data_IF_203341923597
#
_entry.id   IF_203341923597
#
_cell.length_a   1.000
_cell.length_b   1.000
_cell.length_c   1.000
_cell.angle_alpha   90.00
_cell.angle_beta   90.00
_cell.angle_gamma   90.00
#
_symmetry.space_group_name_H-M   'P 1'
#
loop_
_entity.id
_entity.type
_entity.pdbx_description
1 polymer ?
#
# COMPACT_ATOMS: atom_id res chain seq x y z
N UNK A 1 -17.71 48.48 -10.01
CA UNK A 1 -18.14 47.05 -10.07
C UNK A 1 -18.74 46.36 -11.44
N UNK A 2 -19.49 47.21 -12.43
CA UNK A 2 -19.74 46.31 -13.37
C UNK A 2 -18.50 45.81 -14.73
N UNK A 3 -18.06 46.64 -14.87
CA UNK A 3 -16.27 46.10 -15.55
C UNK A 3 -15.68 44.77 -15.31
N UNK A 4 -15.48 45.03 -13.86
CA UNK A 4 -14.74 43.68 -12.82
C UNK A 4 -15.55 42.12 -13.43
N UNK A 5 -17.02 42.38 -13.04
CA UNK A 5 -17.69 41.20 -13.00
C UNK A 5 -18.04 40.74 -14.86
N UNK A 6 -17.90 41.73 -15.99
CA UNK A 6 -17.96 41.71 -17.06
C UNK A 6 -16.75 40.45 -17.23
N UNK A 7 -15.41 41.27 -17.03
CA UNK A 7 -14.10 40.76 -17.11
C UNK A 7 -13.90 39.38 -16.74
N UNK A 8 -14.76 39.29 -15.71
CA UNK A 8 -14.75 38.45 -15.00
C UNK A 8 -15.27 36.76 -16.09
N UNK A 9 -16.52 37.31 -16.47
CA UNK A 9 -17.53 36.47 -17.34
C UNK A 9 -17.27 35.96 -18.68
N UNK A 10 -16.03 37.52 -19.30
CA UNK A 10 -14.90 36.76 -20.29
C UNK A 10 -14.21 35.57 -20.00
N UNK A 11 -13.43 35.89 -19.09
CA UNK A 11 -12.44 35.04 -18.58
C UNK A 11 -13.50 33.44 -18.38
N UNK A 12 -14.19 33.56 -18.00
CA UNK A 12 -14.84 32.41 -17.65
C UNK A 12 -15.26 31.87 -18.98
N UNK A 13 -15.42 32.00 -19.78
CA UNK A 13 -15.82 31.81 -20.99
C UNK A 13 -14.85 31.16 -21.77
N UNK A 14 -13.43 31.49 -21.34
CA UNK A 14 -12.35 30.88 -21.88
C UNK A 14 -12.39 29.50 -21.66
N UNK A 15 -11.53 28.20 -22.57
CA UNK A 15 -11.16 26.99 -22.38
C UNK A 15 -10.41 26.98 -21.04
N UNK A 16 -10.89 26.62 -19.72
CA UNK A 16 -9.85 26.43 -18.73
C UNK A 16 -8.26 26.29 -18.81
N UNK A 17 -7.51 27.71 -18.81
CA UNK A 17 -6.08 27.46 -19.05
C UNK A 17 -5.39 26.55 -17.99
N UNK A 18 -6.30 26.10 -17.07
CA UNK A 18 -5.32 25.16 -16.19
C UNK A 18 -6.88 24.60 -15.37
N UNK A 19 -6.64 23.38 -15.06
CA UNK A 19 -7.60 22.56 -14.08
C UNK A 19 -6.97 22.30 -12.48
N UNK A 20 -7.89 23.17 -11.75
CA UNK A 20 -7.38 22.33 -10.44
C UNK A 20 -7.06 20.46 -10.53
N UNK A 21 -6.39 20.23 -9.74
CA UNK A 21 -5.98 18.87 -9.13
C UNK A 21 -7.34 18.69 -7.99
N UNK A 22 -8.42 17.84 -8.10
CA UNK A 22 -9.70 17.54 -7.72
C UNK A 22 -9.48 16.35 -7.58
N UNK A 23 -9.92 16.02 -6.06
CA UNK A 23 -10.46 14.63 -5.77
C UNK A 23 -11.70 14.96 -5.13
N UNK A 24 -13.12 14.28 -5.71
CA UNK A 24 -14.34 14.27 -5.26
C UNK A 24 -14.87 13.33 -4.52
N UNK A 25 -15.19 12.80 -3.64
CA UNK A 25 -16.01 11.81 -3.13
C UNK A 25 -17.27 11.88 -3.76
N UNK A 26 -17.75 10.83 -4.48
CA UNK A 26 -19.09 10.19 -4.99
C UNK A 26 -20.20 10.57 -4.29
N UNK A 27 -20.85 10.85 -4.14
CA UNK A 27 -22.02 11.06 -2.90
C UNK A 27 -23.69 10.58 -3.49
N UNK A 28 -23.75 10.46 -5.03
CA UNK A 28 -24.40 9.78 -5.85
C UNK A 28 -25.05 8.36 -5.77
N UNK A 29 -25.68 7.79 -4.96
CA UNK A 29 -25.97 6.75 -4.62
C UNK A 29 -26.39 6.04 -6.16
N UNK A 30 -26.72 6.63 -7.34
CA UNK A 30 -26.89 5.72 -8.46
C UNK A 30 -25.47 5.19 -8.96
N UNK A 31 -24.87 6.42 -8.95
CA UNK A 31 -23.39 6.06 -9.30
C UNK A 31 -23.01 5.33 -8.26
N UNK A 32 -23.14 4.83 -7.14
CA UNK A 32 -22.36 4.51 -6.08
C UNK A 32 -22.79 2.93 -6.48
N UNK A 33 -23.95 2.69 -6.69
CA UNK A 33 -24.38 1.21 -6.96
C UNK A 33 -23.83 0.82 -8.46
N UNK A 34 -23.64 1.51 -9.39
CA UNK A 34 -22.93 1.37 -10.88
C UNK A 34 -21.34 0.28 -10.79
N UNK A 35 -21.03 1.73 -9.67
CA UNK A 35 -19.23 1.78 -8.98
C UNK A 35 -19.35 -0.09 -8.40
N UNK A 36 -20.27 -0.38 -7.80
CA UNK A 36 -20.10 -1.77 -7.12
C UNK A 36 -20.27 -2.65 -7.66
N UNK A 37 -21.29 -2.57 -8.90
CA UNK A 37 -21.57 -3.31 -10.07
C UNK A 37 -19.75 -4.23 -11.02
N UNK A 38 -19.61 -2.78 -10.90
CA UNK A 38 -18.27 -3.10 -11.70
C UNK A 38 -17.38 -3.77 -10.80
N UNK A 39 -17.48 -3.01 -9.50
CA UNK A 39 -16.04 -3.79 -8.50
C UNK A 39 -16.42 -5.33 -8.61
N UNK A 40 -18.20 -5.52 -8.23
CA UNK A 40 -18.56 -7.30 -8.69
C UNK A 40 -17.78 -7.95 -9.25
N UNK A 41 -18.18 -6.92 -10.60
CA UNK A 41 -17.74 -8.07 -11.75
C UNK A 41 -16.35 -8.44 -11.68
N UNK A 42 -15.77 -7.51 -11.34
CA UNK A 42 -14.24 -7.33 -11.33
C UNK A 42 -13.66 -8.53 -10.39
N UNK A 43 -14.43 -9.10 -8.99
CA UNK A 43 -14.14 -9.75 -8.20
C UNK A 43 -14.80 -11.25 -8.71
N UNK A 44 -15.40 -10.64 -9.74
CA UNK A 44 -16.20 -13.07 -9.75
C UNK A 44 -15.27 -13.41 -11.38
N UNK A 45 -14.84 -12.42 -11.78
CA UNK A 45 -14.52 -12.79 -13.18
C UNK A 45 -13.08 -13.83 -12.95
N UNK A 46 -13.04 -15.09 -13.20
CA UNK A 46 -12.28 -16.21 -13.02
C UNK A 46 -11.34 -15.96 -14.33
N UNK A 47 -11.40 -15.23 -15.27
CA UNK A 47 -10.05 -15.24 -16.05
C UNK A 47 -8.92 -14.51 -15.48
N UNK A 48 -9.35 -14.27 -14.08
CA UNK A 48 -7.59 -13.72 -13.87
C UNK A 48 -6.61 -14.62 -13.31
N UNK A 49 -6.38 -15.89 -13.93
CA UNK A 49 -5.35 -16.44 -14.13
C UNK A 49 -4.11 -16.49 -14.95
N UNK A 50 -4.64 -14.90 -15.89
CA UNK A 50 -2.87 -14.24 -15.80
C UNK A 50 -2.48 -14.07 -14.60
N UNK A 51 -1.66 -14.44 -14.74
CA UNK A 51 -0.15 -14.34 -13.56
C UNK A 51 -0.36 -13.04 -13.04
N UNK A 52 -0.43 -12.91 -11.40
CA UNK A 52 0.13 -12.09 -10.78
C UNK A 52 1.24 -11.34 -11.35
N UNK A 53 2.12 -11.69 -12.58
CA UNK A 53 2.91 -10.78 -13.07
C UNK A 53 2.55 -10.45 -14.24
N UNK A 54 1.77 -9.43 -14.21
CA UNK A 54 1.97 -8.45 -15.05
C UNK A 54 1.34 -7.23 -15.23
N UNK A 55 1.33 -5.91 -14.83
CA UNK A 55 0.79 -5.08 -14.59
C UNK A 55 -0.56 -4.83 -15.27
N UNK A 56 -1.49 -4.62 -14.35
CA UNK A 56 -2.75 -3.69 -14.88
C UNK A 56 -2.93 -2.83 -13.79
N UNK A 57 -3.23 -1.81 -14.25
CA UNK A 57 -3.99 -0.46 -13.56
C UNK A 57 -5.35 -0.90 -12.93
N UNK A 58 -5.57 -2.11 -13.30
CA UNK A 58 -6.99 -2.07 -13.32
C UNK A 58 -7.47 -3.54 -12.14
N UNK A 59 -6.88 -3.57 -10.77
CA UNK A 59 -7.14 -4.48 -10.00
C UNK A 59 -8.35 -4.28 -8.97
N UNK A 60 -8.61 -5.03 -8.32
CA UNK A 60 -9.14 -5.03 -6.81
C UNK A 60 -7.88 -5.89 -6.03
N UNK A 61 -7.76 -5.28 -4.99
CA UNK A 61 -6.72 -5.66 -3.95
C UNK A 61 -7.38 -5.80 -2.47
N UNK A 62 -6.86 -6.05 -1.89
CA UNK A 62 -7.08 -6.22 -0.09
C UNK A 62 -5.93 -4.90 0.34
N UNK A 63 -6.46 -4.28 1.45
CA UNK A 63 -5.61 -3.63 2.24
C UNK A 63 -5.36 -4.42 3.13
N UNK A 64 -3.76 -4.18 3.21
CA UNK A 64 -3.18 -5.57 4.35
C UNK A 64 -3.11 -4.30 6.06
N UNK A 65 -3.56 -4.95 6.53
CA UNK A 65 -3.23 -4.47 7.91
C UNK A 65 -2.18 -5.23 8.82
N UNK A 66 -1.81 -4.34 9.55
CA UNK A 66 -0.54 -5.20 11.02
C UNK A 66 -1.79 -6.26 11.93
N UNK A 67 -2.67 -6.69 11.52
CA UNK A 67 -3.24 -7.70 12.18
C UNK A 67 -3.01 -9.24 10.95
N UNK A 68 -2.91 -10.05 11.94
CA UNK A 68 -2.34 -11.51 11.65
C UNK A 68 -3.68 -12.88 11.64
N UNK A 69 -4.81 -11.98 11.89
CA UNK A 69 -5.76 -13.07 11.54
C UNK A 69 -7.37 -12.31 11.33
N UNK A 70 -8.19 -13.06 10.38
CA UNK A 70 -9.15 -12.12 9.64
C UNK A 70 -10.20 -12.93 9.64
N UNK A 71 -11.02 -12.44 9.66
CA UNK A 71 -12.60 -13.14 9.68
C UNK A 71 -13.41 -12.85 8.95
N UNK A 72 -14.06 -13.36 7.47
CA UNK A 72 -14.87 -12.72 6.45
C UNK A 72 -16.22 -13.78 7.42
N UNK A 73 -17.24 -12.08 7.60
CA UNK A 73 -18.86 -13.10 7.87
C UNK A 73 -19.94 -11.92 7.14
N UNK A 74 -20.88 -12.52 7.22
CA UNK A 74 -22.10 -12.10 6.64
C UNK A 74 -22.94 -11.01 8.03
N UNK A 75 -22.97 -9.74 8.08
CA UNK A 75 -23.70 -8.77 8.98
C UNK A 75 -24.95 -9.01 9.56
N UNK A 76 -25.27 -9.43 11.00
CA UNK A 76 -26.29 -10.50 11.06
C UNK A 76 -26.40 -11.70 11.77
N UNK A 77 -25.34 -12.40 10.23
CA UNK A 77 -25.17 -13.86 10.49
C UNK A 77 -24.16 -14.22 10.69
N UNK A 78 -23.09 -13.97 11.68
CA UNK A 78 -21.48 -14.27 11.91
C UNK A 78 -21.45 -15.63 12.35
N UNK A 79 -22.06 -15.94 13.59
CA UNK A 79 -22.00 -17.27 13.79
C UNK A 79 -22.08 -18.51 12.74
N UNK A 80 -23.11 -18.27 11.63
CA UNK A 80 -22.98 -19.11 10.91
C UNK A 80 -22.14 -19.57 9.30
N UNK A 81 -21.64 -17.55 9.25
CA UNK A 81 -21.14 -17.66 8.25
C UNK A 81 -19.47 -17.20 8.10
N UNK A 82 -19.05 -17.33 9.66
CA UNK A 82 -17.51 -16.84 9.77
C UNK A 82 -16.41 -17.96 8.74
N UNK A 83 -15.75 -17.24 7.89
CA UNK A 83 -14.66 -17.81 7.42
C UNK A 83 -13.14 -17.09 7.87
N UNK A 84 -12.57 -18.25 8.70
CA UNK A 84 -11.02 -17.58 8.88
C UNK A 84 -9.88 -17.52 8.00
N UNK A 85 -9.25 -16.53 8.01
CA UNK A 85 -8.20 -16.67 7.18
C UNK A 85 -6.89 -15.69 7.55
N UNK A 86 -5.73 -16.32 7.57
CA UNK A 86 -4.68 -15.71 7.85
C UNK A 86 -3.94 -14.33 7.65
N UNK A 87 -4.07 -14.26 6.31
CA UNK A 87 -4.18 -12.94 5.14
C UNK A 87 -5.84 -12.80 4.45
N UNK A 88 -5.71 -11.68 4.11
CA UNK A 88 -6.88 -11.24 3.29
C UNK A 88 -6.04 -11.38 1.38
N UNK A 89 -6.93 -12.16 1.13
CA UNK A 89 -6.78 -12.44 -0.54
C UNK A 89 -7.83 -12.92 -1.13
N UNK A 90 -7.64 -12.65 -2.78
CA UNK A 90 -8.93 -12.95 -3.14
C UNK A 90 -9.47 -14.33 -3.40
N UNK A 91 -8.50 -15.30 -3.21
CA UNK A 91 -8.87 -16.56 -3.57
C UNK A 91 -9.46 -16.97 -2.26
N UNK A 92 -9.26 -16.82 -1.16
CA UNK A 92 -10.16 -16.87 0.17
C UNK A 92 -11.54 -16.41 0.19
N UNK A 93 -11.31 -14.77 -0.35
CA UNK A 93 -12.27 -14.16 -0.50
C UNK A 93 -13.52 -15.05 -1.33
N UNK A 94 -13.24 -15.47 -2.52
CA UNK A 94 -14.04 -15.91 -3.10
C UNK A 94 -14.35 -17.16 -2.90
N UNK A 95 -13.93 -18.08 -2.35
CA UNK A 95 -14.08 -19.22 -1.54
C UNK A 95 -15.17 -19.55 -0.69
N UNK A 96 -14.82 -18.16 0.18
CA UNK A 96 -16.04 -17.29 1.32
C UNK A 96 -17.31 -17.68 0.83
N UNK A 97 -17.01 -16.21 -0.33
CA UNK A 97 -18.22 -16.58 -1.26
C UNK A 97 -19.20 -17.38 -1.95
N UNK A 98 -18.48 -18.52 -2.24
CA UNK A 98 -18.92 -19.95 -2.97
C UNK A 98 -19.89 -21.07 -2.01
N UNK A 99 -18.80 -20.48 -0.50
CA UNK A 99 -19.40 -21.69 0.63
C UNK A 99 -20.22 -20.91 1.37
N UNK A 100 -20.68 -19.69 1.35
CA UNK A 100 -21.79 -19.17 1.98
C UNK A 100 -23.34 -18.80 0.53
N UNK A 101 -22.93 -19.24 -0.64
CA UNK A 101 -23.95 -19.03 -1.44
C UNK A 101 -24.23 -17.56 -1.72
N UNK A 102 -23.57 -16.87 -1.11
CA UNK A 102 -23.20 -15.32 -1.14
C UNK A 102 -23.31 -14.60 -2.49
N UNK A 103 -24.82 -14.14 -2.93
CA UNK A 103 -25.42 -13.48 -4.49
C UNK A 103 -24.39 -12.13 -3.68
N UNK A 104 -22.76 -11.47 -4.68
CA UNK A 104 -22.00 -10.63 -4.36
C UNK A 104 -22.79 -9.29 -4.60
N UNK A 105 -23.66 -9.22 -5.32
CA UNK A 105 -23.96 -8.03 -6.33
C UNK A 105 -25.38 -7.64 -5.08
N UNK A 106 -25.73 -8.48 -4.55
CA UNK A 106 -27.08 -7.88 -3.33
C UNK A 106 -26.14 -7.56 -2.31
N UNK A 107 -25.17 -8.11 -1.75
CA UNK A 107 -24.59 -8.79 -0.38
C UNK A 107 -23.44 -8.10 0.27
N UNK A 108 -22.42 -7.18 -0.99
CA UNK A 108 -21.75 -7.07 -0.75
C UNK A 108 -21.37 -5.60 0.65
N UNK A 109 -22.54 -4.91 0.41
CA UNK A 109 -23.03 -4.10 1.75
C UNK A 109 -22.96 -4.62 2.75
N UNK A 110 -22.46 -5.79 2.96
CA UNK A 110 -22.99 -6.86 4.06
C UNK A 110 -21.97 -7.91 4.07
N UNK A 111 -21.09 -7.63 3.64
CA UNK A 111 -19.79 -8.65 4.13
C UNK A 111 -18.78 -7.17 5.03
N UNK A 112 -18.68 -7.79 6.31
CA UNK A 112 -17.57 -7.47 6.89
C UNK A 112 -16.38 -8.59 7.34
N UNK A 113 -15.38 -7.40 7.62
CA UNK A 113 -14.07 -8.44 7.87
C UNK A 113 -13.95 -8.07 9.12
N UNK A 114 -13.35 -9.12 10.34
CA UNK A 114 -12.93 -8.62 11.23
C UNK A 114 -11.50 -8.78 11.28
N UNK A 115 -10.64 -7.83 11.37
CA UNK A 115 -9.38 -8.40 12.18
C UNK A 115 -9.10 -7.58 13.41
N UNK A 116 -7.98 -8.64 14.53
CA UNK A 116 -7.85 -8.81 15.07
C UNK A 116 -5.84 -9.62 15.09
N UNK A 117 -5.46 -9.10 16.45
CA UNK A 117 -3.94 -9.37 16.83
C UNK A 117 -4.61 -10.54 18.00
N UNK A 118 -3.49 -11.33 18.25
CA UNK A 118 -3.68 -12.20 19.74
C UNK A 118 -4.27 -12.12 20.61
N UNK A 119 -3.46 -10.47 20.42
CA UNK A 119 -3.73 -9.72 21.97
C UNK A 119 -4.51 -8.27 22.06
N UNK A 120 -5.13 -7.89 20.86
CA UNK A 120 -5.70 -6.94 21.35
C UNK A 120 -7.97 -7.18 20.75
N UNK A 121 -8.77 -6.72 20.75
CA UNK A 121 -10.37 -6.92 20.47
C UNK A 121 -10.72 -7.21 19.13
N UNK A 122 -9.33 -6.53 18.32
CA UNK A 122 -10.02 -6.38 17.11
C UNK A 122 -10.34 -4.88 16.76
N UNK A 123 -10.40 -5.35 15.37
CA UNK A 123 -12.00 -4.32 14.50
C UNK A 123 -12.92 -4.42 13.35
N UNK A 124 -13.75 -4.79 13.34
CA UNK A 124 -14.56 -4.77 12.62
C UNK A 124 -15.03 -4.10 11.32
N UNK A 125 -15.02 -3.96 9.91
CA UNK A 125 -15.22 -2.92 9.00
C UNK A 125 -16.52 -4.13 7.74
N UNK A 126 -16.94 -3.15 7.01
CA UNK A 126 -17.22 -3.99 5.69
C UNK A 126 -15.79 -4.05 5.10
N UNK A 127 -15.98 -4.96 3.68
CA UNK A 127 -15.29 -5.63 3.29
C UNK A 127 -14.81 -4.50 2.42
N UNK A 128 -15.27 -3.25 1.32
CA UNK A 128 -14.74 -2.50 0.82
C UNK A 128 -13.81 -1.14 1.69
N UNK A 129 -13.85 -1.25 2.72
CA UNK A 129 -12.69 -0.58 4.03
C UNK A 129 -11.22 -1.37 3.65
N UNK A 130 -11.28 -2.46 3.39
CA UNK A 130 -10.32 -3.65 2.72
C UNK A 130 -9.88 -3.33 1.32
N UNK A 131 -10.63 -2.82 0.44
CA UNK A 131 -10.30 -2.97 -0.83
C UNK A 131 -10.10 -1.92 -1.84
N UNK A 132 -8.87 -1.75 -2.26
CA UNK A 132 -8.59 -0.62 -3.12
C UNK A 132 -8.82 -1.36 -4.72
N UNK A 133 -9.35 0.02 -4.93
CA UNK A 133 -9.78 -0.61 -6.82
C UNK A 133 -9.79 0.82 -7.25
N UNK A 134 -9.18 0.93 -8.99
CA UNK A 134 -9.33 2.07 -9.43
C UNK A 134 -10.14 1.47 -11.00
N UNK A 135 -10.83 2.29 -11.43
CA UNK A 135 -12.06 2.12 -12.45
C UNK A 135 -11.32 2.91 -13.46
N UNK A 136 -11.87 2.45 -15.23
CA UNK A 136 -11.16 3.20 -16.42
C UNK A 136 -11.67 4.56 -16.17
N UNK A 137 -12.65 4.67 -15.67
CA UNK A 137 -13.48 6.69 -16.08
C UNK A 137 -12.49 7.13 -14.73
N UNK A 138 -11.28 6.97 -14.06
CA UNK A 138 -10.92 8.10 -13.05
C UNK A 138 -11.71 7.88 -11.70
N UNK A 139 -12.29 6.59 -11.67
CA UNK A 139 -13.36 6.54 -10.41
C UNK A 139 -12.07 5.43 -9.41
N UNK A 140 -11.76 6.20 -7.82
CA UNK A 140 -11.26 4.57 -7.03
C UNK A 140 -12.26 4.23 -6.19
N UNK A 141 -11.93 3.52 -5.25
CA UNK A 141 -12.11 2.93 -3.95
C UNK A 141 -11.18 2.52 -3.23
N UNK A 142 -11.31 3.99 -1.76
CA UNK A 142 -10.02 4.08 -0.86
C UNK A 142 -11.01 3.65 0.22
N UNK A 143 -10.58 3.44 1.50
CA UNK A 143 -10.87 3.16 2.88
C UNK A 143 -12.46 3.00 2.64
N UNK A 144 -13.09 1.91 1.70
CA UNK A 144 -14.72 1.66 1.58
C UNK A 144 -15.40 3.40 0.59
N UNK A 145 -14.89 4.20 0.66
CA UNK A 145 -15.47 5.25 -0.53
C UNK A 145 -15.00 5.30 -1.72
N UNK A 146 -15.93 5.74 -2.65
CA UNK A 146 -16.11 5.93 -3.79
C UNK A 146 -15.32 7.40 -3.92
N UNK A 147 -14.02 7.93 -5.11
CA UNK A 147 -13.38 9.09 -4.93
C UNK A 147 -13.87 9.22 -6.74
N UNK A 148 -13.58 10.44 -6.92
CA UNK A 148 -13.51 10.83 -8.36
C UNK A 148 -12.62 11.64 -9.09
N UNK A 149 -11.45 11.49 -10.35
CA UNK A 149 -10.34 12.26 -9.76
C UNK A 149 -10.23 13.18 -11.27
N UNK A 150 -9.89 14.08 -11.79
CA UNK A 150 -9.91 15.06 -12.74
C UNK A 150 -8.14 14.37 -13.44
N UNK A 151 -7.85 14.85 -14.65
CA UNK A 151 -7.05 14.37 -15.00
C UNK A 151 -5.69 15.05 -14.46
N UNK A 152 -5.92 16.36 -14.29
CA UNK A 152 -4.53 17.72 -13.15
C UNK A 152 -4.82 16.81 -11.90
N UNK A 153 -5.40 16.06 -11.25
CA UNK A 153 -5.29 15.36 -10.21
C UNK A 153 -4.12 14.47 -10.66
N UNK A 154 -4.24 13.55 -11.17
CA UNK A 154 -3.09 12.65 -12.15
C UNK A 154 -1.86 13.69 -11.98
N UNK A 155 -2.24 14.35 -13.21
CA UNK A 155 -1.12 14.96 -13.86
C UNK A 155 0.11 15.46 -12.37
N UNK A 156 -1.00 16.52 -11.27
CA UNK A 156 0.13 16.73 -10.23
C UNK A 156 0.32 15.51 -9.24
N UNK A 157 -0.26 14.25 -9.13
CA UNK A 157 0.60 13.21 -8.45
C UNK A 157 1.71 12.47 -9.39
N UNK A 158 1.66 12.23 -10.63
CA UNK A 158 2.72 12.01 -11.26
C UNK A 158 4.23 13.29 -11.29
N UNK A 159 3.73 13.97 -11.22
CA UNK A 159 4.85 15.73 -11.22
C UNK A 159 5.05 16.05 -9.59
N UNK A 160 4.45 15.54 -8.53
CA UNK A 160 5.18 15.26 -7.10
C UNK A 160 5.62 13.87 -6.74
N UNK A 161 5.56 13.13 -7.71
CA UNK A 161 6.08 11.80 -7.52
C UNK A 161 7.40 11.43 -8.16
N UNK A 162 7.58 12.18 -9.06
CA UNK A 162 8.82 12.52 -9.73
C UNK A 162 9.79 13.55 -9.12
N UNK A 163 9.40 13.90 -8.73
CA UNK A 163 10.26 15.16 -7.32
C UNK A 163 11.15 14.81 -5.85
N UNK A 164 10.83 13.56 -6.23
CA UNK A 164 11.63 12.50 -4.63
C UNK A 164 12.54 11.84 -4.95
N UNK A 165 13.75 12.17 -4.64
CA UNK A 165 14.43 11.87 -4.59
C UNK A 165 14.84 10.07 -4.94
N UNK A 166 15.61 9.79 -5.58
CA UNK A 166 15.43 8.22 -5.82
C UNK A 166 16.72 7.93 -6.64
N UNK A 167 17.06 6.34 -6.19
CA UNK A 167 17.91 5.89 -6.54
C UNK A 167 18.05 4.31 -7.08
N UNK A 168 18.99 3.82 -7.94
CA UNK A 168 18.88 2.63 -8.63
C UNK A 168 20.75 2.37 -8.38
N UNK A 169 20.85 1.17 -7.60
CA UNK A 169 22.34 0.29 -7.99
C UNK A 169 21.71 -0.91 -8.07
N UNK A 170 22.64 -1.14 -9.25
CA UNK A 170 22.67 -2.76 -9.63
C UNK A 170 23.48 -3.62 -9.20
N UNK A 171 23.86 -3.46 -7.83
CA UNK A 171 24.31 -4.46 -6.73
C UNK A 171 23.27 -4.53 -5.94
N UNK A 172 22.00 -3.89 -5.87
CA UNK A 172 21.21 -4.17 -5.26
C UNK A 172 20.32 -5.02 -5.51
N UNK A 173 20.13 -5.54 -6.73
CA UNK A 173 19.56 -6.04 -7.46
C UNK A 173 19.02 -7.97 -6.86
N UNK A 174 17.87 -8.18 -6.34
CA UNK A 174 17.68 -9.18 -6.02
C UNK A 174 17.87 -10.51 -6.54
N UNK A 175 18.71 -11.48 -6.69
CA UNK A 175 19.17 -13.01 -7.69
C UNK A 175 17.83 -13.95 -7.06
N UNK A 176 17.05 -14.12 -7.47
CA UNK A 176 16.63 -15.43 -7.63
C UNK A 176 17.08 -16.59 -7.46
N UNK A 177 18.16 -16.84 -8.16
CA UNK A 177 19.36 -18.01 -8.23
C UNK A 177 20.16 -17.83 -6.85
N UNK A 178 20.26 -17.14 -6.33
CA UNK A 178 21.49 -16.73 -5.23
C UNK A 178 20.50 -16.87 -4.32
N UNK A 179 19.39 -16.55 -3.59
CA UNK A 179 18.46 -16.75 -2.67
C UNK A 179 18.24 -18.13 -2.62
N UNK A 180 18.28 -19.54 -4.04
CA UNK A 180 17.67 -20.51 -4.00
C UNK A 180 18.77 -20.86 -3.24
N UNK A 181 19.60 -21.05 -3.54
CA UNK A 181 21.49 -21.15 -3.77
C UNK A 181 21.79 -21.26 -1.97
N UNK A 182 21.63 -19.96 -1.34
CA UNK A 182 21.46 -19.47 0.08
C UNK A 182 20.70 -20.71 0.84
N UNK A 183 19.26 -20.55 0.49
CA UNK A 183 18.68 -21.79 0.80
C UNK A 183 19.40 -23.17 1.44
N UNK A 184 19.71 -23.49 0.26
CA UNK A 184 20.04 -25.03 0.06
C UNK A 184 21.10 -25.22 1.02
N UNK A 185 22.09 -24.36 0.68
CA UNK A 185 23.45 -24.41 1.04
C UNK A 185 23.26 -23.92 3.29
N UNK A 186 22.30 -23.60 2.91
CA UNK A 186 22.31 -23.62 4.61
C UNK A 186 21.14 -24.54 5.18
N UNK A 187 20.93 -25.09 4.56
CA UNK A 187 19.44 -26.21 4.98
C UNK A 187 18.43 -25.87 5.49
N UNK A 188 17.91 -24.41 5.29
CA UNK A 188 17.10 -23.75 5.02
C UNK A 188 15.78 -23.73 4.50
N UNK A 189 14.42 -23.37 4.87
CA UNK A 189 13.22 -23.27 4.53
C UNK A 189 12.99 -21.92 3.68
N UNK A 190 12.05 -21.92 2.53
CA UNK A 190 11.46 -20.45 2.04
C UNK A 190 9.96 -19.54 3.15
N UNK A 191 9.81 -20.41 4.18
CA UNK A 191 9.23 -20.16 5.11
C UNK A 191 9.89 -19.18 5.98
N UNK A 192 11.12 -20.03 6.70
CA UNK A 192 11.71 -19.91 7.52
C UNK A 192 12.93 -18.13 7.15
N UNK A 193 13.23 -18.59 5.75
CA UNK A 193 14.06 -17.93 4.85
C UNK A 193 13.42 -17.41 3.74
N UNK A 194 12.23 -16.41 3.92
CA UNK A 194 11.94 -15.58 2.73
C UNK A 194 12.78 -14.63 2.52
N UNK A 195 12.39 -13.88 0.85
CA UNK A 195 12.83 -13.11 0.15
C UNK A 195 13.35 -11.91 0.86
N UNK A 196 12.50 -11.15 1.31
CA UNK A 196 12.99 -9.97 2.15
C UNK A 196 13.79 -10.24 3.24
N UNK A 197 13.95 -11.56 3.89
CA UNK A 197 14.42 -11.80 5.19
C UNK A 197 16.20 -11.94 4.63
N UNK A 198 16.02 -12.57 3.50
CA UNK A 198 17.23 -12.83 2.97
C UNK A 198 18.14 -11.71 2.35
N UNK A 199 17.10 -10.95 1.46
CA UNK A 199 17.97 -9.48 0.91
C UNK A 199 18.43 -8.73 2.44
N UNK A 200 17.50 -8.25 3.23
CA UNK A 200 18.17 -7.67 4.93
C UNK A 200 19.09 -8.27 4.97
N UNK A 201 19.23 -9.50 4.91
CA UNK A 201 20.88 -10.06 5.84
C UNK A 201 21.87 -9.93 4.79
N UNK A 202 21.62 -10.16 3.75
CA UNK A 202 22.97 -9.94 2.32
C UNK A 202 23.04 -8.01 2.85
N UNK A 203 22.46 -7.45 3.10
CA UNK A 203 22.82 -5.74 3.46
C UNK A 203 23.19 -5.92 4.52
N UNK A 204 23.72 -6.86 5.47
CA UNK A 204 24.18 -6.40 6.49
C UNK A 204 26.02 -6.31 6.32
N UNK A 205 26.56 -6.76 5.15
CA UNK A 205 27.58 -6.95 4.24
C UNK A 205 27.97 -5.73 3.99
N UNK A 206 26.89 -4.99 3.44
CA UNK A 206 27.30 -3.09 2.96
C UNK A 206 27.25 -2.14 4.26
N UNK A 207 26.76 -2.98 5.30
CA UNK A 207 27.43 -1.86 6.95
C UNK A 207 25.69 -1.64 7.47
N UNK A 208 24.80 -2.47 6.87
CA UNK A 208 23.32 -1.97 7.50
C UNK A 208 23.33 -2.66 8.45
N UNK A 209 22.61 -2.32 9.68
CA UNK A 209 21.86 -2.56 10.64
C UNK A 209 20.68 -3.46 10.35
N UNK A 210 20.66 -4.66 10.59
CA UNK A 210 19.14 -5.71 10.44
C UNK A 210 18.75 -6.02 11.39
N UNK A 211 16.95 -5.24 11.18
CA UNK A 211 15.98 -5.37 12.20
C UNK A 211 14.72 -5.46 11.63
N UNK A 212 14.66 -6.09 10.85
CA UNK A 212 13.58 -7.40 10.25
C UNK A 212 12.69 -8.26 11.78
N UNK A 213 11.29 -7.70 11.47
CA UNK A 213 10.56 -8.09 12.50
C UNK A 213 11.22 -7.35 13.53
N UNK A 214 11.67 -6.40 13.71
CA UNK A 214 11.72 -5.99 15.81
C UNK A 214 10.99 -5.15 15.51
N UNK A 215 9.64 -5.81 16.36
CA UNK A 215 8.58 -4.89 17.05
C UNK A 215 8.62 -4.65 18.20
N UNK A 216 8.55 -3.01 17.90
CA UNK A 216 7.95 -1.99 19.23
C UNK A 216 6.55 -2.47 19.90
N UNK A 217 6.77 -2.70 21.28
CA UNK A 217 4.92 -2.86 21.73
C UNK A 217 4.65 -1.53 22.41
N UNK A 218 3.42 -0.66 21.36
CA UNK A 218 3.29 0.95 22.24
C UNK A 218 1.88 0.40 22.92
N UNK A 219 2.18 1.13 24.14
CA UNK A 219 0.71 1.72 24.99
C UNK A 219 0.18 -0.09 25.53
N UNK A 220 1.08 -1.34 25.34
CA UNK A 220 0.91 -2.36 26.15
C UNK A 220 -0.18 -2.92 24.95
N UNK A 221 -0.50 -2.35 23.78
CA UNK A 221 -1.21 -2.74 22.94
C UNK A 221 -1.22 -3.45 21.55
N UNK A 222 -0.20 -2.40 21.15
CA UNK A 222 -0.05 -2.30 19.56
C UNK A 222 1.44 -2.63 19.31
N UNK A 223 1.79 -3.63 18.20
CA UNK A 223 2.97 -3.88 17.66
C UNK A 223 3.18 -2.62 16.65
N UNK A 224 4.07 -2.20 16.87
CA UNK A 224 4.67 -1.64 15.07
C UNK A 224 6.04 -2.35 14.73
N UNK A 225 6.33 -2.49 13.76
CA UNK A 225 7.48 -3.03 13.31
C UNK A 225 8.27 -1.54 12.61
N UNK A 226 9.18 -1.58 13.87
CA UNK A 226 9.92 0.21 13.64
C UNK A 226 10.33 0.04 11.91
N UNK A 227 11.41 -0.68 11.74
CA UNK A 227 12.01 -0.57 10.39
C UNK A 227 12.84 -1.89 9.74
N UNK A 228 13.34 -2.09 8.28
CA UNK A 228 13.39 -3.57 7.95
C UNK A 228 15.36 -3.35 8.36
N UNK A 229 15.82 -2.02 8.10
CA UNK A 229 17.44 -2.13 8.16
C UNK A 229 17.49 -0.32 8.83
N UNK A 230 18.87 -0.40 9.36
CA UNK A 230 19.41 1.06 9.78
C UNK A 230 20.35 1.20 9.44
N UNK A 231 20.99 2.52 8.75
CA UNK A 231 22.24 2.84 8.03
C UNK A 231 22.34 4.30 8.48
N UNK A 232 23.71 4.96 8.60
CA UNK A 232 23.73 6.46 8.63
C UNK A 232 22.72 7.11 9.36
N UNK A 233 22.25 6.73 10.08
CA UNK A 233 20.58 7.39 10.52
C UNK A 233 19.59 7.61 10.16
N UNK A 234 19.80 6.48 8.83
CA UNK A 234 18.50 6.89 8.12
C UNK A 234 17.88 5.17 8.18
N UNK A 235 16.26 5.27 8.65
CA UNK A 235 15.74 3.77 8.54
C UNK A 235 15.30 3.65 7.06
N UNK A 236 15.39 2.52 7.45
CA UNK A 236 15.09 1.98 5.99
C UNK A 236 14.09 0.96 5.41
N UNK A 237 12.82 1.16 4.99
CA UNK A 237 11.58 0.27 4.73
C UNK A 237 12.07 -0.66 3.40
N UNK A 238 11.83 -1.93 3.88
CA UNK A 238 12.18 -3.07 2.49
C UNK A 238 10.95 -3.59 1.86
N UNK A 239 10.91 -3.46 1.00
CA UNK A 239 9.75 -4.40 0.01
C UNK A 239 9.85 -4.85 -1.03
N UNK A 240 9.59 -6.43 -1.53
CA UNK A 240 9.77 -6.86 -2.76
C UNK A 240 8.35 -7.21 -3.41
N UNK A 241 7.92 -6.71 -4.93
CA UNK A 241 6.89 -7.36 -4.96
C UNK A 241 5.98 -6.52 -6.02
N UNK A 242 5.14 -6.43 -6.31
CA UNK A 242 4.18 -5.83 -7.55
C UNK A 242 4.21 -4.42 -6.65
N UNK A 243 3.73 -3.32 -7.46
CA UNK A 243 3.21 -2.13 -6.63
C UNK A 243 2.41 -2.05 -5.65
N UNK A 244 1.09 -3.12 -5.66
CA UNK A 244 0.25 -3.12 -4.72
C UNK A 244 0.85 -3.75 -3.37
N UNK A 245 1.89 -4.49 -3.60
CA UNK A 245 2.30 -4.97 -2.37
C UNK A 245 3.44 -4.18 -1.93
N UNK A 246 3.53 -2.80 -2.81
CA UNK A 246 4.89 -1.80 -2.37
C UNK A 246 4.14 -1.08 -1.72
N UNK A 247 3.16 -0.53 -1.67
CA UNK A 247 1.83 0.55 -0.82
C UNK A 247 1.87 -0.08 0.06
N UNK A 248 1.94 -1.16 0.24
CA UNK A 248 2.06 -1.44 2.23
C UNK A 248 3.06 -0.49 2.95
N UNK A 249 4.71 -1.05 2.40
CA UNK A 249 5.81 -0.44 2.88
C UNK A 249 5.57 1.04 3.28
N UNK A 250 4.99 1.80 2.49
CA UNK A 250 4.62 3.42 2.66
C UNK A 250 3.50 3.07 3.91
N UNK A 251 2.54 2.23 4.59
CA UNK A 251 1.88 2.41 5.59
C UNK A 251 2.44 1.89 6.34
N UNK A 252 3.67 1.03 6.75
CA UNK A 252 4.63 0.93 7.55
C UNK A 252 5.43 1.74 8.28
N UNK A 253 6.27 2.56 6.89
CA UNK A 253 6.93 4.07 7.26
C UNK A 253 6.23 5.22 7.88
N UNK A 254 4.71 5.33 7.30
CA UNK A 254 4.40 5.92 8.00
C UNK A 254 3.87 5.56 9.34
N UNK A 255 3.66 4.66 10.30
CA UNK A 255 3.59 4.12 11.52
C UNK A 255 4.45 4.77 11.96
N UNK A 256 5.58 4.31 11.87
CA UNK A 256 7.06 4.62 12.38
C UNK A 256 7.25 6.19 12.37
N UNK A 257 6.92 7.22 11.33
CA UNK A 257 6.87 8.36 11.72
C UNK A 257 5.83 8.98 12.11
N UNK A 258 4.55 8.88 12.38
CA UNK A 258 3.96 9.13 13.38
C UNK A 258 3.92 8.56 14.86
N UNK A 259 4.64 7.80 14.77
CA UNK A 259 5.69 7.05 16.44
C UNK A 259 6.47 8.48 16.63
N UNK A 260 7.25 8.81 15.49
CA UNK A 260 8.36 9.49 16.16
C UNK A 260 8.04 11.18 16.29
N UNK A 261 6.66 11.61 15.99
CA UNK A 261 6.31 12.90 16.25
C UNK A 261 5.26 12.55 17.46
N UNK A 262 5.14 11.91 18.02
CA UNK A 262 5.21 11.64 19.29
C UNK A 262 5.80 11.85 20.51
N UNK A 263 6.00 12.96 20.88
CA UNK A 263 7.59 13.29 21.91
C UNK A 263 8.02 12.12 23.48
N UNK A 264 7.01 11.30 23.82
CA UNK A 264 7.44 10.64 24.35
C UNK A 264 7.85 9.47 23.70
N UNK A 265 7.58 8.94 22.47
CA UNK A 265 7.85 7.51 21.90
C UNK A 265 9.74 7.74 21.28
N UNK A 266 10.43 6.62 21.49
CA UNK A 266 12.28 7.11 21.34
C UNK A 266 11.88 5.54 20.68
N UNK A 267 12.69 5.66 19.42
CA UNK A 267 13.18 4.49 18.92
C UNK A 267 14.62 4.02 19.57
N UNK A 268 14.77 3.04 20.02
CA UNK A 268 15.83 2.01 20.74
C UNK A 268 16.52 1.55 19.65
N UNK A 269 17.69 1.80 19.74
CA UNK A 269 18.99 0.53 18.78
C UNK A 269 19.78 0.07 20.00
N UNK A 270 20.10 -0.59 20.16
CA UNK A 270 21.82 -0.93 20.39
C UNK A 270 21.73 -0.53 22.06
N UNK A 271 20.47 -0.11 22.92
CA UNK A 271 20.09 0.45 23.94
C UNK A 271 20.16 1.66 24.30
N UNK A 272 20.38 2.56 23.48
CA UNK A 272 20.05 4.00 22.67
C UNK A 272 19.17 4.59 22.02
N UNK A 273 18.92 5.71 22.54
CA UNK A 273 17.40 6.37 21.47
C UNK A 273 18.34 6.82 20.24
N UNK A 274 17.60 6.63 19.30
CA UNK A 274 18.14 7.35 18.03
C UNK A 274 17.40 8.36 17.91
N UNK A 275 17.42 9.28 17.16
CA UNK A 275 16.80 10.86 16.37
C UNK A 275 17.52 10.35 14.71
N UNK A 276 16.36 9.85 13.74
CA UNK A 276 16.39 9.55 12.40
C UNK A 276 17.05 10.52 11.92
N UNK A 277 17.95 10.66 10.81
CA UNK A 277 17.39 12.42 10.19
C UNK A 277 17.07 12.20 8.80
N UNK A 278 16.34 10.77 8.62
CA UNK A 278 15.70 10.20 7.87
C UNK A 278 15.14 9.01 7.40
N UNK A 279 14.09 8.73 6.25
CA UNK A 279 13.76 7.55 6.15
C UNK A 279 13.78 7.15 4.48
N UNK A 280 13.49 6.09 4.38
CA UNK A 280 14.26 5.78 2.73
C UNK A 280 13.27 4.40 2.74
N UNK A 281 12.56 4.62 1.82
CA UNK A 281 11.51 3.37 0.69
C UNK A 281 12.41 3.01 0.18
N UNK A 282 12.34 1.15 0.15
CA UNK A 282 13.50 0.55 -0.37
C UNK A 282 12.46 -0.48 -1.24
N UNK A 283 11.83 -0.24 -2.79
CA UNK A 283 11.16 -0.84 -3.22
C UNK A 283 12.10 -1.79 -4.18
N UNK A 284 11.89 -3.02 -3.84
CA UNK A 284 12.57 -4.33 -4.72
C UNK A 284 10.99 -4.87 -5.82
N UNK A 285 11.31 -4.50 -7.05
CA UNK A 285 10.18 -4.47 -8.09
C UNK A 285 10.50 -5.80 -8.72
N UNK A 286 9.25 -6.19 -8.57
CA UNK A 286 8.84 -7.76 -9.30
C UNK A 286 8.48 -7.29 -11.11
N UNK A 287 9.45 -6.61 -11.48
CA UNK A 287 9.33 -6.29 -13.25
C UNK A 287 10.36 -6.32 -13.71
N UNK A 288 10.32 -6.65 -15.38
CA UNK A 288 11.47 -6.97 -15.93
C UNK A 288 12.24 -5.50 -16.63
N UNK A 289 10.85 -4.85 -16.87
CA UNK A 289 11.53 -3.27 -17.44
C UNK A 289 12.05 -1.96 -16.07
N UNK A 290 12.98 -1.61 -16.34
CA UNK A 290 13.29 -0.93 -15.38
C UNK A 290 12.75 0.70 -15.44
N UNK A 291 12.62 1.79 -14.47
CA UNK A 291 11.93 2.74 -14.63
C UNK A 291 13.27 3.97 -13.99
N UNK A 292 12.94 4.92 -15.08
CA UNK A 292 13.63 6.24 -14.48
C UNK A 292 12.76 7.69 -13.83
N UNK A 293 11.90 6.81 -13.64
CA UNK A 293 10.77 8.38 -12.59
C UNK A 293 9.98 7.15 -12.45
N UNK A 294 9.57 7.60 -10.56
CA UNK A 294 8.07 6.88 -9.97
C UNK A 294 6.99 7.18 -10.49
N UNK A 295 6.77 8.45 -11.14
CA UNK A 295 5.45 7.73 -11.93
C UNK A 295 5.23 6.95 -12.95
N UNK A 296 6.24 6.61 -13.02
CA UNK A 296 5.93 5.06 -14.17
C UNK A 296 5.91 3.51 -13.35
N UNK A 297 5.93 3.84 -12.48
CA UNK A 297 4.60 2.79 -11.22
C UNK A 297 3.41 3.37 -12.06
N UNK A 298 2.59 2.91 -12.69
CA UNK A 298 1.07 2.60 -13.34
C UNK A 298 0.73 2.19 -12.42
N UNK A 299 0.43 2.88 -10.69
CA UNK A 299 -0.51 2.84 -10.11
C UNK A 299 -1.04 3.99 -9.41
N UNK A 300 -2.02 4.69 -9.56
CA UNK A 300 -2.69 5.09 -9.13
C UNK A 300 -2.89 5.46 -7.47
N UNK A 301 -3.53 4.55 -7.07
CA UNK A 301 -3.21 4.34 -5.77
C UNK A 301 -1.71 4.73 -4.63
N UNK A 302 -0.80 3.82 -5.49
CA UNK A 302 0.33 3.86 -4.96
C UNK A 302 1.43 5.06 -5.01
N UNK A 303 0.60 6.27 -5.73
CA UNK A 303 1.20 7.23 -6.64
C UNK A 303 0.51 8.42 -5.57
N UNK A 304 -0.87 7.80 -4.98
CA UNK A 304 -1.51 8.67 -4.10
C UNK A 304 -0.61 8.60 -3.01
N UNK A 305 -0.80 7.47 -2.42
CA UNK A 305 -0.32 6.91 -0.80
C UNK A 305 1.71 7.58 -1.18
N UNK A 306 2.06 7.38 -1.67
CA UNK A 306 3.52 7.93 -1.96
C UNK A 306 3.53 9.53 -1.92
N UNK A 307 2.95 10.44 -2.74
CA UNK A 307 2.69 11.69 -2.43
C UNK A 307 2.30 12.17 -1.22
N UNK A 308 1.47 11.29 -0.89
CA UNK A 308 0.48 11.66 1.29
C UNK A 308 2.40 11.12 2.16
N UNK A 309 3.34 10.17 1.55
CA UNK A 309 4.18 9.65 2.20
C UNK A 309 4.90 10.78 2.16
N UNK A 310 5.56 11.00 1.17
CA UNK A 310 6.23 12.63 0.84
C UNK A 310 5.80 13.34 1.73
N UNK A 311 4.92 14.09 1.98
CA UNK A 311 3.90 15.49 2.73
C UNK A 311 4.71 15.16 4.51
N UNK A 312 4.09 13.78 4.69
CA UNK A 312 3.93 13.82 6.16
C UNK A 312 5.37 13.03 6.44
N UNK A 313 6.46 12.60 5.37
CA UNK A 313 7.46 12.94 5.92
C UNK A 313 8.51 13.99 6.22
N UNK A 314 8.40 14.98 5.39
CA UNK A 314 8.99 16.51 5.11
C UNK A 314 8.21 16.93 6.42
N UNK A 315 6.97 16.84 7.02
CA UNK A 315 6.17 17.45 7.77
C UNK A 315 6.74 17.10 8.94
N UNK A 316 7.33 16.21 9.35
CA UNK A 316 7.93 15.38 10.63
C UNK A 316 9.71 16.11 10.85
N UNK A 317 9.50 16.59 9.47
CA UNK A 317 11.28 17.28 9.68
C UNK A 317 12.45 16.55 9.13
N UNK A 318 12.16 15.09 8.47
CA UNK A 318 12.76 14.28 8.36
C UNK A 318 12.82 14.30 6.77
N UNK A 319 14.46 13.85 6.09
CA UNK A 319 14.80 13.17 5.27
C UNK A 319 14.17 12.54 4.41
N UNK A 320 13.53 12.44 3.31
CA UNK A 320 12.85 11.48 2.23
C UNK A 320 14.06 10.97 1.07
N UNK A 321 13.59 9.84 0.82
CA UNK A 321 14.55 9.05 -0.44
C UNK A 321 13.86 7.68 -1.07
N UNK A 322 13.73 7.35 -1.76
CA UNK A 322 13.28 6.09 -2.39
C UNK A 322 14.48 5.47 -2.87
N UNK A 323 14.99 3.80 -3.02
CA UNK A 323 15.97 3.27 -3.58
C UNK A 323 14.75 2.41 -4.22
N UNK A 324 15.16 1.88 -5.48
CA UNK A 324 14.16 1.15 -6.67
C UNK A 324 15.30 0.16 -6.48
N UNK A 325 14.83 -0.96 -7.24
CA UNK A 325 15.43 -1.92 -7.63
C UNK A 325 14.64 -3.11 -8.06
N UNK A 326 15.60 -4.00 -8.50
CA UNK A 326 15.00 -5.31 -9.11
C UNK A 326 14.80 -6.84 -8.74
N UNK A 327 13.87 -7.46 -8.64
CA UNK A 327 14.31 -9.30 -9.00
C UNK A 327 14.87 -9.20 -10.33
N UNK A 328 15.78 -10.02 -9.86
CA UNK A 328 16.85 -10.43 -11.35
C UNK A 328 16.65 -12.22 -11.48
N UNK A 329 16.60 -12.63 -12.73
CA UNK A 329 16.85 -14.00 -13.00
C UNK A 329 15.32 -14.35 -13.55
#
# INVERSE_FOLDING_TARGET
>A
MTVFINDIEEVLKEPPKFSLPRVEVVKNEEKIYQLNMKLVSRILDDNSNIQMDEVSIFGVDFVFTDKNQYTFFLKGNKRKTSYEVKELNMKDFRAFIRQNNIDLYQELDNIYVCAKNENDKGYSNNIKYFLDYVDDEKYCLLDGKWYQFNRSYIDYLEAEADKIPHEYLEDDDLSITDYKSYIVENGLDEKNMYKEKYFNTVQKNKGYENFDRDFEQIRKKYNIEKMDLYKDNILYFVKIGTPQKLGYVIDQCLSTVNMLKDKETKIIINSRPIKPKGVCLWLIMDRKNKINKLSEIESLIFLMKLVEWKKQVASAGLEYKVKINYVKD
#
